data_IF_873147058393
#
_entry.id   IF_873147058393
#
_cell.length_a   1.000
_cell.length_b   1.000
_cell.length_c   1.000
_cell.angle_alpha   90.00
_cell.angle_beta   90.00
_cell.angle_gamma   90.00
#
_symmetry.space_group_name_H-M   'P 1'
#
loop_
_entity.id
_entity.type
_entity.pdbx_description
1 polymer ?
#
# COMPACT_ATOMS: atom_id res chain seq x y z
N UNK A 1 12.21 -29.07 3.19
CA UNK A 1 11.95 -27.86 4.34
C UNK A 1 11.67 -26.39 3.79
N UNK A 2 13.01 -25.85 3.12
CA UNK A 2 12.90 -24.43 2.51
C UNK A 2 11.54 -24.21 1.79
N UNK A 3 11.23 -24.79 1.36
CA UNK A 3 10.51 -24.48 0.29
C UNK A 3 8.69 -23.79 0.72
N UNK A 4 8.58 -25.06 2.35
CA UNK A 4 7.03 -24.05 2.81
C UNK A 4 7.35 -22.62 3.81
N UNK A 5 8.42 -22.27 3.90
CA UNK A 5 9.04 -21.16 4.87
C UNK A 5 8.58 -19.74 3.99
N UNK A 6 9.42 -19.62 2.18
CA UNK A 6 9.16 -18.96 1.57
C UNK A 6 7.43 -18.91 1.42
N UNK A 7 7.05 -19.72 0.98
CA UNK A 7 5.43 -20.02 0.86
C UNK A 7 4.50 -18.87 1.58
N UNK A 8 4.98 -19.37 3.01
CA UNK A 8 4.10 -18.14 4.07
C UNK A 8 4.46 -17.26 3.98
N UNK A 9 5.75 -16.44 3.75
CA UNK A 9 5.98 -15.50 3.65
C UNK A 9 5.20 -14.55 2.19
N UNK A 10 5.85 -15.11 1.40
CA UNK A 10 4.88 -14.68 0.40
C UNK A 10 4.02 -14.35 0.21
N UNK A 11 3.18 -15.50 0.89
CA UNK A 11 1.38 -15.21 1.13
C UNK A 11 1.32 -14.25 1.95
N UNK A 12 1.86 -13.86 3.30
CA UNK A 12 2.06 -12.53 3.90
C UNK A 12 2.25 -11.14 3.45
N UNK A 13 3.49 -11.41 2.40
CA UNK A 13 3.78 -9.80 1.26
C UNK A 13 2.50 -9.40 0.84
N UNK A 14 1.97 -10.87 -0.13
CA UNK A 14 0.96 -10.19 -0.94
C UNK A 14 -0.41 -9.67 -0.02
N UNK A 15 -0.87 -10.23 1.36
CA UNK A 15 -1.57 -9.84 1.60
C UNK A 15 -1.32 -8.25 2.41
N UNK A 16 0.00 -7.95 2.26
CA UNK A 16 0.16 -6.30 2.94
C UNK A 16 0.10 -5.12 1.94
N UNK A 17 -0.08 -5.30 0.45
CA UNK A 17 -0.28 -4.49 -0.65
C UNK A 17 -2.07 -3.88 -0.46
N UNK A 18 -2.50 -4.93 0.08
CA UNK A 18 -4.22 -4.85 -0.14
C UNK A 18 -5.25 -3.96 0.67
N UNK A 19 -4.61 -3.44 1.73
CA UNK A 19 -5.34 -2.58 2.56
C UNK A 19 -5.53 -1.50 3.39
N UNK A 20 -5.52 -0.69 1.94
CA UNK A 20 -5.73 0.69 2.35
C UNK A 20 -7.21 1.58 1.57
N UNK A 21 -8.32 0.24 1.38
CA UNK A 21 -9.50 1.01 1.08
C UNK A 21 -10.62 0.01 1.53
N UNK A 22 -11.56 0.98 2.06
CA UNK A 22 -12.57 0.93 2.90
C UNK A 22 -13.28 -0.58 3.29
N UNK A 23 -13.64 -0.85 4.40
CA UNK A 23 -14.06 -2.32 4.45
C UNK A 23 -15.46 -2.32 3.73
N UNK A 24 -15.53 -3.58 3.56
CA UNK A 24 -16.66 -4.43 3.65
C UNK A 24 -17.19 -5.21 2.79
N UNK A 25 -16.16 -5.47 1.93
CA UNK A 25 -16.85 -6.50 0.54
C UNK A 25 -15.21 -7.18 0.22
N UNK A 26 -14.63 -7.15 1.01
CA UNK A 26 -13.11 -7.79 0.75
C UNK A 26 -13.05 -9.60 1.53
N UNK A 27 -13.00 -10.69 1.20
CA UNK A 27 -13.12 -11.75 2.05
C UNK A 27 -12.37 -12.92 0.94
N UNK A 28 -11.57 -13.94 1.39
CA UNK A 28 -11.01 -14.81 0.85
C UNK A 28 -12.28 -15.66 -0.31
N UNK A 29 -11.75 -15.15 -1.36
CA UNK A 29 -12.58 -16.16 -2.37
C UNK A 29 -13.44 -17.20 -2.23
N UNK A 30 -12.41 -18.15 -1.34
CA UNK A 30 -13.66 -19.56 -0.60
C UNK A 30 -14.41 -19.39 0.18
N UNK A 31 -14.19 -18.47 0.85
CA UNK A 31 -15.44 -17.40 1.93
C UNK A 31 -16.30 -17.43 1.14
N UNK A 32 -16.23 -16.11 0.28
CA UNK A 32 -17.23 -15.34 -0.59
C UNK A 32 -18.22 -16.62 -1.33
N UNK A 33 -17.25 -17.32 -2.06
CA UNK A 33 -18.43 -17.81 -3.21
C UNK A 33 -18.69 -19.20 -2.71
N UNK A 34 -19.96 -19.95 -2.94
CA UNK A 34 -20.33 -21.24 -2.82
C UNK A 34 -19.60 -22.36 -2.82
N UNK A 35 -19.24 -23.01 -2.10
CA UNK A 35 -19.01 -24.35 -2.42
C UNK A 35 -18.60 -25.35 -3.83
N UNK A 36 -19.79 -24.72 -4.68
CA UNK A 36 -19.76 -25.46 -6.07
C UNK A 36 -19.60 -24.34 -7.15
N UNK A 37 -19.39 -23.16 -6.95
CA UNK A 37 -19.21 -21.93 -7.69
C UNK A 37 -17.98 -21.65 -7.47
N UNK A 38 -17.12 -21.76 -6.34
CA UNK A 38 -15.44 -21.70 -6.13
C UNK A 38 -14.67 -22.74 -7.13
N UNK A 39 -14.93 -23.93 -6.81
CA UNK A 39 -14.92 -25.33 -7.49
C UNK A 39 -15.06 -25.50 -9.00
N UNK A 40 -15.66 -24.59 -9.80
CA UNK A 40 -16.41 -24.62 -10.78
C UNK A 40 -14.87 -23.50 -11.59
N UNK A 41 -14.90 -22.15 -10.48
CA UNK A 41 -14.16 -20.91 -10.72
C UNK A 41 -12.56 -21.80 -10.87
N UNK A 42 -12.59 -22.12 -10.04
CA UNK A 42 -11.08 -22.73 -10.07
C UNK A 42 -10.45 -23.67 -11.00
N UNK A 43 -11.42 -24.41 -11.39
CA UNK A 43 -11.43 -25.29 -12.26
C UNK A 43 -11.84 -24.44 -14.08
N UNK A 44 -11.93 -23.63 -14.35
CA UNK A 44 -12.56 -22.38 -15.66
C UNK A 44 -10.76 -21.84 -16.25
N UNK A 45 -10.41 -21.41 -14.79
CA UNK A 45 -9.42 -20.35 -15.15
C UNK A 45 -8.09 -20.82 -14.64
N UNK A 46 -6.79 -19.96 -15.50
CA UNK A 46 -5.33 -21.33 -14.59
C UNK A 46 -4.96 -20.26 -13.35
N UNK A 47 -5.51 -18.98 -13.28
CA UNK A 47 -5.00 -18.80 -12.10
C UNK A 47 -6.14 -17.73 -11.66
N UNK A 48 -6.48 -17.39 -9.88
CA UNK A 48 -7.59 -16.76 -9.23
C UNK A 48 -6.94 -15.95 -8.53
N UNK A 49 -6.97 -14.75 -8.39
CA UNK A 49 -6.46 -13.66 -7.27
C UNK A 49 -6.86 -14.82 -5.97
N UNK A 50 -6.68 -14.61 -4.76
CA UNK A 50 -6.88 -15.39 -3.79
C UNK A 50 -7.95 -14.32 -2.66
N UNK A 51 -8.56 -12.96 -3.29
CA UNK A 51 -9.18 -11.71 -2.26
C UNK A 51 -10.00 -11.22 -3.54
N UNK A 52 -11.57 -10.76 -3.16
CA UNK A 52 -12.14 -10.39 -3.89
C UNK A 52 -11.87 -8.42 -3.67
N UNK A 53 -11.64 -7.25 -4.10
CA UNK A 53 -11.46 -6.16 -3.76
C UNK A 53 -13.23 -5.72 -5.02
N UNK A 54 -13.28 -4.96 -3.89
CA UNK A 54 -14.79 -4.10 -4.67
C UNK A 54 -15.65 -5.01 -4.95
N UNK A 55 -15.93 -5.94 -4.54
CA UNK A 55 -16.94 -6.91 -5.20
C UNK A 55 -16.29 -7.32 -6.50
N UNK A 56 -15.33 -7.46 -6.83
CA UNK A 56 -14.63 -8.22 -8.08
C UNK A 56 -13.16 -8.92 -7.29
N UNK A 57 -12.55 -9.88 -8.34
CA UNK A 57 -11.90 -10.87 -8.43
C UNK A 57 -11.28 -10.62 -9.90
N UNK A 58 -9.38 -11.22 -9.81
CA UNK A 58 -8.61 -11.00 -10.95
C UNK A 58 -8.83 -12.35 -11.29
N UNK A 59 -8.81 -12.66 -12.46
CA UNK A 59 -8.76 -13.98 -12.72
C UNK A 59 -7.76 -14.32 -14.41
N UNK A 60 -7.27 -15.21 -14.57
CA UNK A 60 -6.35 -15.09 -15.87
C UNK A 60 -6.49 -16.63 -16.78
N UNK A 61 -6.85 -16.63 -17.71
CA UNK A 61 -6.61 -17.69 -18.91
C UNK A 61 -6.16 -17.63 -20.42
N UNK A 62 -5.08 -18.67 -20.51
CA UNK A 62 -4.30 -18.35 -21.96
C UNK A 62 -3.69 -17.07 -21.81
N UNK A 63 -3.01 -17.32 -20.18
CA UNK A 63 -1.65 -16.20 -20.30
C UNK A 63 -2.80 -14.34 -20.13
N UNK A 64 -3.97 -14.21 -20.54
CA UNK A 64 -4.25 -12.69 -20.28
C UNK A 64 -5.65 -13.07 -19.34
N UNK A 65 -5.77 -11.45 -18.47
CA UNK A 65 -6.30 -11.34 -17.56
C UNK A 65 -7.61 -10.99 -17.68
N UNK A 66 -8.48 -11.19 -16.96
CA UNK A 66 -9.96 -11.10 -17.08
C UNK A 66 -10.48 -10.88 -15.40
N UNK A 67 -11.70 -10.43 -14.95
CA UNK A 67 -12.15 -10.05 -13.95
C UNK A 67 -13.62 -11.15 -13.73
N UNK A 68 -14.19 -11.35 -12.66
CA UNK A 68 -15.46 -12.30 -12.08
C UNK A 68 -16.26 -11.56 -11.08
N UNK A 69 -17.43 -11.46 -11.05
CA UNK A 69 -17.53 -10.80 -9.58
C UNK A 69 -18.10 -12.09 -8.68
N UNK A 70 -18.85 -11.36 -7.67
CA UNK A 70 -18.86 -12.37 -5.99
C UNK A 70 -19.96 -13.49 -6.38
N UNK A 71 -20.13 -13.61 -7.28
CA UNK A 71 -20.95 -15.03 -7.99
C UNK A 71 -20.12 -15.63 -9.31
N UNK A 72 -19.56 -15.28 -9.48
CA UNK A 72 -18.15 -16.23 -10.40
C UNK A 72 -18.89 -16.23 -11.97
N UNK A 73 -19.74 -14.77 -12.23
CA UNK A 73 -19.43 -14.72 -13.68
C UNK A 73 -18.91 -13.51 -13.86
N UNK A 74 -18.08 -13.73 -15.18
CA UNK A 74 -17.05 -12.82 -15.89
C UNK A 74 -17.96 -11.34 -16.22
N UNK A 75 -17.13 -10.18 -15.71
CA UNK A 75 -17.37 -9.03 -16.23
C UNK A 75 -16.80 -8.39 -17.03
N UNK A 76 -15.15 -8.68 -17.03
CA UNK A 76 -14.25 -8.38 -17.87
C UNK A 76 -13.67 -9.55 -18.13
N UNK A 77 -13.38 -10.40 -20.05
CA UNK A 77 -12.89 -11.62 -20.27
C UNK A 77 -11.79 -11.36 -19.97
N UNK A 78 -11.26 -12.92 -20.23
CA UNK A 78 -9.43 -12.65 -20.33
C UNK A 78 -9.02 -12.46 -21.68
N UNK A 79 -8.90 -11.38 -22.12
CA UNK A 79 -8.64 -10.41 -23.02
C UNK A 79 -7.16 -9.41 -22.86
N UNK A 80 -6.78 -8.66 -21.48
CA UNK A 80 -6.19 -7.93 -21.29
C UNK A 80 -4.76 -8.81 -21.12
N UNK A 81 -3.67 -7.81 -21.34
CA UNK A 81 -2.25 -8.12 -20.70
C UNK A 81 -1.99 -8.14 -19.31
N UNK A 82 -2.54 -7.16 -18.73
CA UNK A 82 -2.66 -7.41 -17.10
C UNK A 82 -3.63 -6.55 -16.34
N UNK A 83 -4.83 -6.87 -15.79
CA UNK A 83 -5.59 -5.86 -15.16
C UNK A 83 -5.10 -5.93 -13.79
N UNK A 84 -5.29 -5.22 -12.77
CA UNK A 84 -4.89 -4.75 -11.21
C UNK A 84 -6.44 -4.81 -10.71
N UNK A 85 -6.25 -4.83 -9.31
CA UNK A 85 -7.25 -4.63 -8.57
C UNK A 85 -8.34 -3.63 -8.42
N UNK A 86 -9.72 -4.08 -8.60
CA UNK A 86 -10.26 -2.61 -8.91
C UNK A 86 -10.07 -1.59 -7.38
N UNK A 87 -9.68 -0.20 -7.58
CA UNK A 87 -10.31 0.30 -7.07
C UNK A 87 -10.79 1.69 -7.35
N UNK A 88 -11.56 2.14 -5.83
CA UNK A 88 -12.68 3.71 -6.36
C UNK A 88 -13.47 3.06 -7.35
N UNK A 89 -14.19 2.03 -8.19
CA UNK A 89 -14.59 1.55 -9.09
C UNK A 89 -13.67 1.51 -10.63
N UNK A 90 -12.36 1.28 -10.71
CA UNK A 90 -11.93 1.34 -11.46
C UNK A 90 -10.88 0.43 -11.59
N UNK A 91 -10.34 -0.29 -12.26
CA UNK A 91 -9.31 -1.02 -12.79
C UNK A 91 -8.36 -0.35 -13.45
N UNK A 92 -7.06 -0.35 -13.35
CA UNK A 92 -5.73 0.29 -13.95
C UNK A 92 -5.63 -1.35 -14.47
N UNK A 93 -5.21 -1.01 -15.87
CA UNK A 93 -5.08 -1.73 -16.74
C UNK A 93 -3.43 -1.42 -17.78
N UNK A 94 -3.10 -2.35 -18.36
CA UNK A 94 -1.92 -1.97 -19.23
C UNK A 94 -1.95 -2.51 -20.65
N UNK A 95 -1.60 -2.57 -21.58
CA UNK A 95 -1.05 -2.68 -23.04
C UNK A 95 0.39 -2.95 -22.90
N UNK A 96 1.11 -3.48 -24.22
CA UNK A 96 2.41 -3.41 -25.24
C UNK A 96 2.19 -2.78 -26.15
N UNK A 97 3.02 -2.07 -26.83
CA UNK A 97 3.45 -1.63 -28.02
C UNK A 97 3.91 -2.50 -28.55
N UNK A 98 3.98 -2.12 -29.97
CA UNK A 98 5.29 -3.43 -30.82
C UNK A 98 6.55 -3.37 -30.57
N UNK A 99 7.08 -2.27 -29.43
CA UNK A 99 8.17 -2.40 -28.79
C UNK A 99 8.54 -2.85 -27.42
N UNK A 100 7.46 -3.75 -27.29
CA UNK A 100 7.38 -4.25 -25.73
C UNK A 100 7.39 -2.97 -24.25
N UNK A 101 7.05 -1.43 -25.15
CA UNK A 101 6.83 -0.67 -24.10
C UNK A 101 5.28 -1.13 -23.08
N UNK A 102 5.03 -0.53 -21.97
CA UNK A 102 3.87 -0.95 -21.44
C UNK A 102 3.12 0.69 -21.16
N UNK A 103 1.74 0.36 -21.39
CA UNK A 103 0.88 1.77 -21.95
C UNK A 103 -0.16 1.56 -20.65
N UNK A 104 -0.39 2.07 -19.67
CA UNK A 104 -1.24 2.27 -18.93
C UNK A 104 -2.35 3.20 -18.71
N UNK A 105 -3.54 2.88 -18.46
CA UNK A 105 -4.80 3.05 -18.71
C UNK A 105 -5.97 2.42 -17.62
N UNK A 106 -7.16 3.00 -17.65
CA UNK A 106 -8.12 2.51 -16.85
C UNK A 106 -9.38 1.83 -17.56
N UNK A 107 -9.77 0.73 -17.02
CA UNK A 107 -11.07 0.31 -17.10
C UNK A 107 -12.07 0.50 -16.29
N UNK A 108 -13.58 1.11 -16.13
CA UNK A 108 -14.76 1.09 -15.85
C UNK A 108 -14.84 -0.22 -14.84
N UNK A 109 -16.01 -0.09 -13.95
CA UNK A 109 -16.54 -1.58 -13.56
C UNK A 109 -16.94 -2.60 -14.60
N UNK A 110 -17.30 -2.13 -15.42
CA UNK A 110 -18.34 -3.00 -17.00
C UNK A 110 -17.32 -3.35 -17.51
N UNK A 111 -16.18 -2.99 -17.68
CA UNK A 111 -14.68 -3.31 -18.44
C UNK A 111 -14.54 -2.31 -19.83
N UNK A 112 -15.25 -1.22 -19.75
CA UNK A 112 -15.10 -0.26 -20.44
C UNK A 112 -14.02 0.52 -20.16
N UNK A 113 -13.24 1.10 -21.58
CA UNK A 113 -12.49 1.57 -21.75
C UNK A 113 -12.58 3.59 -21.14
N UNK A 114 -12.58 3.32 -19.50
CA UNK A 114 -12.99 4.82 -19.32
C UNK A 114 -11.98 6.10 -19.69
N UNK A 115 -10.35 5.36 -19.99
CA UNK A 115 -9.01 6.60 -20.07
C UNK A 115 -8.21 5.17 -20.92
N UNK A 116 -7.87 5.55 -22.27
CA UNK A 116 -6.78 5.40 -22.77
C UNK A 116 -5.66 4.69 -22.59
N UNK A 117 -5.03 3.42 -22.95
CA UNK A 117 -3.51 3.42 -22.43
C UNK A 117 -2.60 4.16 -23.08
N UNK A 118 -2.24 5.69 -22.62
CA UNK A 118 -1.19 6.62 -22.79
C UNK A 118 -0.16 6.78 -21.47
N UNK A 119 -0.43 5.93 -20.27
CA UNK A 119 0.66 6.97 -19.59
C UNK A 119 1.79 5.81 -19.39
N UNK A 120 3.13 6.24 -19.08
CA UNK A 120 4.00 5.56 -18.90
C UNK A 120 4.21 4.63 -17.72
N UNK A 121 3.17 5.43 -16.55
CA UNK A 121 3.37 4.55 -14.93
C UNK A 121 1.64 5.45 -15.02
N UNK A 122 1.27 4.44 -13.90
CA UNK A 122 0.12 4.65 -13.01
C UNK A 122 -0.67 4.16 -11.53
N UNK A 123 -0.89 5.12 -10.85
CA UNK A 123 -1.31 4.51 -9.58
C UNK A 123 -2.56 4.02 -9.67
N UNK A 124 -3.09 3.38 -8.84
CA UNK A 124 -4.24 2.95 -8.44
C UNK A 124 -5.26 4.19 -8.22
N UNK A 125 -7.07 4.44 -8.64
CA UNK A 125 -7.61 5.33 -8.11
C UNK A 125 -8.03 5.18 -6.65
N UNK A 126 -7.61 6.67 -5.81
CA UNK A 126 -7.75 6.85 -4.03
C UNK A 126 -8.67 8.32 -4.33
N UNK A 127 -9.31 7.84 -3.33
CA UNK A 127 -10.35 9.65 -3.68
C UNK A 127 -10.49 10.12 -4.36
N UNK A 128 -11.00 9.04 -5.92
CA UNK A 128 -11.58 10.31 -7.30
C UNK A 128 -10.57 10.25 -7.77
N UNK A 129 -9.25 10.10 -7.88
CA UNK A 129 -7.97 10.68 -8.33
C UNK A 129 -7.36 9.33 -8.56
N UNK A 130 -5.88 9.24 -9.72
CA UNK A 130 -5.21 8.70 -9.66
C UNK A 130 -4.09 9.44 -10.12
N UNK A 131 -3.00 8.97 -9.47
CA UNK A 131 -1.05 9.66 -10.04
C UNK A 131 -1.25 8.71 -11.31
N UNK A 132 -0.70 9.71 -12.54
CA UNK A 132 -0.52 9.01 -14.04
C UNK A 132 0.71 9.74 -14.20
N UNK A 133 2.06 9.12 -14.93
CA UNK A 133 3.25 9.51 -15.06
C UNK A 133 3.30 9.24 -16.75
N UNK A 134 3.69 10.32 -17.32
CA UNK A 134 4.47 10.34 -18.47
C UNK A 134 6.17 10.92 -18.75
N UNK A 135 6.58 10.93 -19.56
CA UNK A 135 8.21 10.63 -19.73
C UNK A 135 8.03 12.22 -20.42
N UNK A 136 8.83 13.28 -19.66
CA UNK A 136 9.29 14.29 -20.39
C UNK A 136 9.61 14.11 -22.54
N UNK A 137 8.92 14.98 -22.75
CA UNK A 137 9.44 14.90 -24.04
C UNK A 137 10.26 15.68 -24.71
N UNK A 138 11.22 16.01 -24.12
CA UNK A 138 12.68 16.51 -24.32
C UNK A 138 13.70 15.59 -23.63
N UNK A 139 13.43 15.04 -22.67
CA UNK A 139 14.64 13.94 -21.58
C UNK A 139 13.81 13.13 -21.22
N UNK A 140 13.49 11.85 -22.05
CA UNK A 140 13.02 10.64 -21.92
C UNK A 140 13.06 9.99 -20.22
N UNK A 141 14.12 10.16 -19.76
CA UNK A 141 14.50 9.93 -18.11
C UNK A 141 14.04 10.90 -17.43
N UNK A 142 13.18 11.90 -17.44
CA UNK A 142 12.38 12.79 -16.72
C UNK A 142 10.88 12.28 -16.34
N UNK A 143 10.48 11.71 -15.56
CA UNK A 143 9.13 11.78 -15.08
C UNK A 143 8.33 12.75 -15.13
N UNK A 144 6.98 13.30 -15.47
CA UNK A 144 6.21 14.49 -15.38
C UNK A 144 5.20 13.53 -14.30
N UNK A 145 4.22 14.47 -13.60
CA UNK A 145 3.24 13.47 -12.52
C UNK A 145 2.48 14.64 -12.91
N UNK A 146 1.31 13.85 -13.00
CA UNK A 146 -0.27 14.44 -13.02
C UNK A 146 -1.35 13.90 -12.13
N UNK A 147 -2.19 14.35 -11.73
CA UNK A 147 -3.67 14.01 -11.18
C UNK A 147 -4.68 13.49 -12.18
N UNK A 148 -5.52 12.77 -12.72
CA UNK A 148 -6.88 12.78 -13.34
C UNK A 148 -7.63 12.19 -12.98
N UNK A 149 -8.91 12.24 -12.76
CA UNK A 149 -10.46 12.23 -12.35
C UNK A 149 -10.57 10.67 -13.18
N UNK A 150 -11.82 9.96 -13.19
CA UNK A 150 -12.17 8.68 -13.85
C UNK A 150 -12.90 9.41 -15.09
N UNK A 151 -12.73 10.46 -15.51
CA UNK A 151 -13.33 10.76 -17.14
C UNK A 151 -11.83 11.06 -17.69
N UNK A 152 -10.60 10.86 -16.71
CA UNK A 152 -9.21 11.19 -17.72
C UNK A 152 -9.01 12.65 -17.69
N UNK A 153 -9.90 13.24 -17.06
CA UNK A 153 -9.62 15.01 -17.02
C UNK A 153 -8.20 15.35 -16.41
N UNK A 154 -7.28 15.88 -16.18
CA UNK A 154 -6.46 16.53 -15.45
C UNK A 154 -7.06 17.33 -14.63
N UNK A 155 -6.92 16.87 -13.26
CA UNK A 155 -6.62 18.04 -11.99
C UNK A 155 -5.80 18.60 -11.91
N UNK A 156 -4.44 18.20 -11.88
CA UNK A 156 -3.30 18.38 -11.26
C UNK A 156 -2.27 18.10 -12.27
N UNK A 157 -1.88 19.51 -12.97
CA UNK A 157 -1.02 19.59 -14.04
C UNK A 157 -0.05 19.16 -14.10
N UNK A 158 0.68 18.59 -15.26
CA UNK A 158 2.18 17.34 -15.57
C UNK A 158 3.46 18.99 -15.09
N UNK A 159 4.13 18.56 -14.17
CA UNK A 159 5.20 19.70 -14.00
C UNK A 159 5.04 20.84 -12.98
N UNK A 160 3.68 20.69 -12.69
CA UNK A 160 3.04 21.14 -11.55
C UNK A 160 3.80 21.09 -10.09
N UNK A 161 4.88 19.97 -9.90
CA UNK A 161 5.03 19.13 -8.94
C UNK A 161 6.13 18.37 -9.43
N UNK A 162 7.14 18.35 -8.59
CA UNK A 162 8.63 17.34 -9.52
C UNK A 162 8.41 16.00 -9.12
N UNK A 163 7.73 15.42 -7.75
CA UNK A 163 6.82 14.42 -7.23
C UNK A 163 5.58 14.69 -6.83
N UNK A 164 5.28 13.58 -7.02
CA UNK A 164 3.71 13.60 -5.98
C UNK A 164 3.82 11.68 -5.87
N UNK A 165 2.49 12.09 -4.72
CA UNK A 165 2.04 10.63 -3.97
C UNK A 165 1.01 10.48 -4.59
N UNK A 166 -0.07 8.98 -4.40
CA UNK A 166 -1.04 8.90 -4.35
C UNK A 166 -1.88 9.49 -3.16
N UNK A 167 -3.05 9.84 -3.76
CA UNK A 167 -3.80 10.41 -2.51
C UNK A 167 -4.39 9.39 -1.54
N UNK A 168 -4.41 9.57 -0.34
CA UNK A 168 -4.96 9.30 0.65
C UNK A 168 -5.41 10.11 1.57
N UNK A 169 -6.86 9.62 2.41
CA UNK A 169 -7.44 10.33 3.00
C UNK A 169 -8.17 11.89 2.93
N UNK A 170 -7.89 12.02 1.38
CA UNK A 170 -8.30 13.23 0.70
C UNK A 170 -7.13 13.72 0.57
N UNK A 171 -5.51 13.71 0.99
CA UNK A 171 -4.63 14.30 0.83
C UNK A 171 -3.73 14.01 -0.18
N UNK A 172 -2.40 14.03 -0.20
CA UNK A 172 -1.61 13.89 -1.41
C UNK A 172 -0.76 14.54 -0.87
N UNK A 173 0.84 13.76 -0.60
CA UNK A 173 1.97 14.14 -0.57
C UNK A 173 2.37 14.84 -2.05
N UNK A 174 3.38 16.12 -1.95
CA UNK A 174 3.89 17.01 -3.32
C UNK A 174 5.12 17.11 -3.08
N UNK A 175 5.88 17.38 -4.12
CA UNK A 175 7.47 17.62 -4.02
C UNK A 175 7.41 18.71 -4.82
N UNK A 176 8.10 20.05 -4.34
CA UNK A 176 8.76 20.72 -4.61
C UNK A 176 10.13 21.62 -4.64
N UNK A 177 10.88 21.27 -6.23
CA UNK A 177 11.84 21.21 -6.01
C UNK A 177 12.06 23.29 -5.51
N UNK A 178 13.22 23.65 -4.64
CA UNK A 178 13.20 25.02 -4.05
C UNK A 178 14.74 24.84 -3.75
N UNK A 179 15.35 25.58 -4.52
CA UNK A 179 16.91 26.12 -4.33
C UNK A 179 18.09 25.02 -4.07
N UNK A 180 17.29 23.73 -4.92
CA UNK A 180 18.43 22.55 -5.16
C UNK A 180 17.98 21.68 -3.81
N UNK A 181 16.99 22.39 -3.10
CA UNK A 181 16.04 21.21 -2.06
C UNK A 181 15.13 20.70 -2.18
N UNK A 182 14.50 18.90 -1.97
CA UNK A 182 13.29 18.85 -2.58
C UNK A 182 12.50 19.14 -0.98
N UNK A 183 11.50 19.87 -1.37
CA UNK A 183 10.56 20.03 0.27
C UNK A 183 8.94 19.47 -0.22
N UNK A 184 8.83 19.12 0.68
CA UNK A 184 6.91 18.10 0.70
C UNK A 184 6.38 19.10 1.52
N UNK A 185 5.03 19.00 0.77
CA UNK A 185 3.76 19.53 1.49
C UNK A 185 2.06 18.88 1.18
N UNK A 186 1.18 18.88 1.40
CA UNK A 186 0.26 18.73 0.73
C UNK A 186 -0.93 19.39 0.14
N UNK A 187 -1.35 18.86 -0.85
CA UNK A 187 -2.69 19.30 -1.72
C UNK A 187 -3.52 18.41 -1.12
N UNK A 188 -5.04 19.01 -1.32
CA UNK A 188 -6.30 18.29 -1.69
C UNK A 188 -6.87 17.89 -2.63
N UNK A 189 -7.92 17.30 -2.94
CA UNK A 189 -8.59 16.70 -4.31
C UNK A 189 -9.07 17.54 -5.70
N UNK A 190 -8.55 18.70 -5.34
CA UNK A 190 -9.05 19.93 -5.61
C UNK A 190 -7.28 20.43 -6.86
N UNK A 191 -6.63 19.54 -6.19
CA UNK A 191 -5.06 20.02 -6.16
C UNK A 191 -4.74 21.60 -5.28
N UNK A 192 -5.63 22.14 -4.84
CA UNK A 192 -5.16 22.88 -3.60
C UNK A 192 -4.40 22.48 -2.62
N UNK A 193 -3.33 23.66 -2.36
CA UNK A 193 -2.56 23.48 -1.08
C UNK A 193 -3.12 23.78 0.52
N UNK A 194 -3.14 22.47 1.19
CA UNK A 194 -3.61 22.23 2.22
C UNK A 194 -2.12 22.63 3.46
N UNK A 195 -0.90 22.00 3.42
CA UNK A 195 -0.53 22.01 4.22
C UNK A 195 0.99 22.13 3.12
N UNK A 196 1.46 23.93 3.67
CA UNK A 196 2.47 24.38 3.19
C UNK A 196 4.12 23.37 2.60
N UNK A 197 4.67 23.19 1.27
CA UNK A 197 6.03 22.16 1.05
C UNK A 197 6.98 23.03 2.19
N UNK A 198 7.34 22.46 2.87
CA UNK A 198 8.02 23.07 4.00
C UNK A 198 9.04 21.66 4.65
N UNK A 199 8.42 20.36 4.30
CA UNK A 199 9.35 19.20 4.86
C UNK A 199 10.18 18.55 4.29
N UNK A 200 11.55 17.61 4.71
CA UNK A 200 12.28 17.62 3.73
C UNK A 200 11.45 15.77 3.05
N UNK A 201 11.01 15.28 3.96
CA UNK A 201 10.16 14.34 3.46
C UNK A 201 8.87 14.26 3.99
N UNK A 202 7.89 13.40 3.16
CA UNK A 202 6.71 13.03 3.62
C UNK A 202 5.94 12.26 3.39
N UNK A 203 5.33 11.39 4.17
CA UNK A 203 4.48 9.82 3.96
C UNK A 203 2.90 10.16 3.54
N UNK A 204 2.59 9.08 3.46
CA UNK A 204 0.65 9.47 2.85
C UNK A 204 0.01 9.62 4.09
N UNK A 205 -1.24 9.81 4.53
CA UNK A 205 -2.05 9.91 5.55
C UNK A 205 -2.44 8.52 5.81
N UNK A 206 -2.62 8.24 6.97
CA UNK A 206 -3.32 6.99 7.58
C UNK A 206 -3.65 7.09 8.54
N UNK A 207 -4.90 6.99 9.12
CA UNK A 207 -5.77 7.00 10.26
C UNK A 207 -5.77 8.28 11.11
N UNK A 208 -5.59 9.23 10.00
CA UNK A 208 -6.06 10.76 10.31
C UNK A 208 -4.51 11.66 10.52
N UNK A 209 -3.58 10.68 10.37
CA UNK A 209 -2.31 11.35 10.66
C UNK A 209 -1.52 10.76 9.73
N UNK A 210 0.19 11.83 9.39
CA UNK A 210 1.03 11.66 8.73
C UNK A 210 2.30 11.67 9.22
N UNK A 211 3.08 10.92 8.70
CA UNK A 211 4.95 10.98 9.11
C UNK A 211 5.64 12.64 8.34
N UNK A 212 6.00 13.15 9.13
CA UNK A 212 6.66 14.29 8.24
C UNK A 212 8.22 14.08 8.46
N UNK A 213 9.22 14.70 7.88
CA UNK A 213 10.51 14.83 8.25
C UNK A 213 11.19 16.62 8.03
N UNK A 214 11.71 16.79 9.28
CA UNK A 214 12.01 18.14 8.83
C UNK A 214 13.71 18.00 9.91
N UNK A 215 14.39 18.88 9.10
CA UNK A 215 15.90 18.81 9.94
C UNK A 215 16.20 17.89 11.02
N UNK A 216 16.14 16.67 9.89
CA UNK A 216 16.76 15.84 11.20
C UNK A 216 15.88 15.53 12.08
N UNK A 217 14.54 15.50 12.18
CA UNK A 217 13.68 14.80 13.08
C UNK A 217 11.99 14.24 12.23
N UNK A 218 11.32 13.38 12.70
CA UNK A 218 10.55 12.81 12.89
C UNK A 218 9.73 14.04 13.25
N UNK A 219 8.48 14.06 13.03
CA UNK A 219 7.05 14.64 13.37
C UNK A 219 5.65 13.62 12.24
N UNK A 220 4.39 13.86 13.44
CA UNK A 220 3.10 13.15 13.66
C UNK A 220 2.23 14.10 13.36
N UNK A 221 1.81 14.51 11.97
CA UNK A 221 1.20 15.65 12.20
C UNK A 221 -0.55 15.16 11.54
N UNK A 222 -1.08 15.74 11.87
CA UNK A 222 -2.50 15.23 11.25
C UNK A 222 -3.33 16.38 10.27
N UNK A 223 -4.09 16.18 9.78
CA UNK A 223 -4.57 16.64 8.35
C UNK A 223 -4.61 17.95 7.93
N UNK A 224 -4.64 18.98 9.15
CA UNK A 224 -4.25 20.82 9.22
C UNK A 224 -3.14 20.74 8.88
N UNK A 225 -2.17 19.76 9.20
CA UNK A 225 -0.63 19.78 9.51
C UNK A 225 -0.03 20.37 10.81
N UNK A 226 -0.87 20.28 11.97
CA UNK A 226 -0.55 20.60 13.15
C UNK A 226 0.30 19.40 13.95
N UNK A 227 1.65 19.23 14.59
CA UNK A 227 1.81 18.42 15.41
C UNK A 227 0.85 17.58 16.41
N UNK A 228 0.77 15.96 16.11
CA UNK A 228 -0.07 15.81 16.99
C UNK A 228 1.36 15.26 18.20
N UNK A 229 2.68 14.18 17.73
CA UNK A 229 3.55 14.38 18.40
C UNK A 229 4.71 14.23 17.55
N UNK A 230 5.83 14.31 18.75
CA UNK A 230 7.20 14.12 18.25
C UNK A 230 8.02 12.98 18.84
N UNK A 231 7.95 12.08 17.83
CA UNK A 231 8.49 10.56 18.59
C UNK A 231 9.68 10.80 19.61
N UNK A 232 10.06 10.76 20.88
CA UNK A 232 10.99 10.86 21.81
C UNK A 232 12.49 9.75 20.90
N UNK A 233 13.65 10.94 21.22
CA UNK A 233 14.92 10.67 20.65
C UNK A 233 15.71 9.32 20.55
N UNK A 234 14.64 8.26 22.02
CA UNK A 234 15.42 7.06 21.53
C UNK A 234 13.93 5.94 20.77
N UNK A 235 13.40 6.62 20.46
CA UNK A 235 11.81 5.84 19.80
C UNK A 235 12.29 6.22 17.98
N UNK A 236 12.28 4.88 17.32
CA UNK A 236 11.61 4.78 16.22
C UNK A 236 10.67 4.33 15.39
N UNK A 237 10.19 5.18 14.31
CA UNK A 237 9.02 4.91 13.94
C UNK A 237 9.59 3.59 13.29
N UNK A 238 8.53 2.07 12.87
CA UNK A 238 9.00 1.15 11.76
C UNK A 238 8.51 1.37 10.64
N UNK A 239 7.70 1.92 9.98
CA UNK A 239 6.33 1.78 9.55
C UNK A 239 6.48 3.61 8.87
N UNK A 240 5.75 3.59 7.84
CA UNK A 240 5.57 5.21 6.71
C UNK A 240 4.38 5.43 7.15
N UNK A 241 3.61 4.33 7.47
CA UNK A 241 1.95 4.73 7.78
C UNK A 241 1.54 3.68 9.24
N UNK A 242 0.54 4.50 9.70
CA UNK A 242 -0.36 3.86 10.97
C UNK A 242 -0.99 3.05 10.01
N UNK A 243 -1.33 1.73 10.85
CA UNK A 243 -2.39 0.45 10.35
C UNK A 243 -3.37 0.50 11.28
N UNK A 244 -4.49 0.20 11.15
CA UNK A 244 -5.45 0.30 11.92
C UNK A 244 -5.35 0.88 13.45
N UNK A 245 -4.79 2.00 13.14
CA UNK A 245 -4.43 2.80 14.97
C UNK A 245 -3.75 2.62 15.12
N UNK A 246 -2.81 1.87 14.85
CA UNK A 246 -1.38 1.79 15.41
C UNK A 246 -0.35 1.43 14.60
N UNK A 247 1.12 1.70 15.28
CA UNK A 247 2.25 1.13 14.61
C UNK A 247 3.42 1.35 15.33
N UNK A 248 3.97 -0.28 14.75
CA UNK A 248 5.39 -0.42 15.38
C UNK A 248 6.50 0.77 15.47
N UNK A 249 6.94 0.46 16.56
CA UNK A 249 7.90 1.34 17.00
C UNK A 249 9.00 0.95 17.94
N UNK A 250 9.82 0.93 17.40
CA UNK A 250 11.33 0.25 18.44
C UNK A 250 11.76 1.81 19.42
N UNK A 251 12.36 1.23 20.77
CA UNK A 251 12.60 1.52 21.72
C UNK A 251 14.19 1.39 22.52
N UNK A 252 15.37 2.49 22.62
CA UNK A 252 16.43 1.74 23.00
C UNK A 252 17.35 2.33 21.84
N UNK A 253 18.71 2.60 22.47
CA UNK A 253 19.81 3.51 21.10
C UNK A 253 20.74 2.52 20.94
N UNK A 254 20.63 0.95 20.04
CA UNK A 254 21.23 -0.10 19.98
C UNK A 254 20.46 -1.48 19.13
N UNK A 255 21.15 -2.15 18.71
CA UNK A 255 20.69 -3.52 18.44
C UNK A 255 19.89 -4.19 19.44
N UNK A 256 19.82 -3.75 20.87
CA UNK A 256 18.87 -4.54 22.31
C UNK A 256 17.52 -3.67 21.81
N UNK A 257 17.43 -2.34 21.11
CA UNK A 257 16.21 -2.12 20.98
C UNK A 257 14.88 -2.87 21.34
N UNK A 258 14.14 -2.83 21.41
CA UNK A 258 12.99 -3.56 21.80
C UNK A 258 11.69 -3.05 21.27
N UNK A 259 10.65 -3.34 20.48
CA UNK A 259 9.76 -3.43 19.50
C UNK A 259 8.32 -3.32 19.94
N UNK A 260 7.66 -2.19 20.08
CA UNK A 260 6.32 -2.08 21.03
C UNK A 260 5.18 -1.66 19.73
N UNK A 261 3.82 -1.36 20.51
CA UNK A 261 2.83 -0.37 19.31
C UNK A 261 2.49 0.60 19.85
N UNK A 262 2.66 1.52 19.32
CA UNK A 262 2.05 2.94 19.54
C UNK A 262 0.56 3.82 19.07
N UNK A 263 0.04 4.46 19.31
CA UNK A 263 -1.15 4.95 18.93
C UNK A 263 -1.43 6.35 17.92
N UNK A 264 -1.58 6.93 17.20
CA UNK A 264 -2.06 7.94 16.41
C UNK A 264 -1.48 8.49 17.23
N UNK A 265 -1.58 8.99 18.63
CA UNK A 265 -1.10 9.76 19.42
C UNK A 265 -0.05 9.84 20.28
N UNK A 266 1.15 8.93 19.84
CA UNK A 266 2.33 8.25 20.24
C UNK A 266 2.20 8.14 21.70
N UNK A 267 0.66 7.25 21.95
CA UNK A 267 1.11 6.98 23.31
C UNK A 267 0.97 5.26 23.25
N UNK A 268 1.72 4.47 24.31
CA UNK A 268 2.19 3.26 24.20
C UNK A 268 0.83 1.99 24.22
N UNK A 269 0.68 1.55 23.55
CA UNK A 269 -0.47 0.20 23.43
C UNK A 269 0.05 -0.58 23.82
N UNK A 270 0.80 -1.17 22.90
CA UNK A 270 1.80 -2.83 23.51
C UNK A 270 3.13 -2.65 24.05
N UNK A 271 3.40 -2.91 25.11
CA UNK A 271 4.78 -2.49 25.33
C UNK A 271 5.98 -2.88 24.76
N UNK A 272 7.27 -1.92 24.79
CA UNK A 272 7.98 -2.15 24.11
C UNK A 272 8.78 -3.37 25.03
N UNK A 273 8.66 -4.93 24.41
CA UNK A 273 8.98 -5.76 24.78
C UNK A 273 9.34 -6.99 23.76
N UNK A 274 8.76 -6.95 22.79
CA UNK A 274 8.96 -7.68 21.58
C UNK A 274 10.60 -7.64 20.43
N UNK A 275 11.11 -8.47 20.00
CA UNK A 275 12.25 -8.97 19.46
C UNK A 275 12.17 -7.94 17.84
N UNK A 276 10.49 -8.48 17.58
CA UNK A 276 10.43 -7.67 16.18
C UNK A 276 8.93 -7.41 16.42
N UNK A 277 8.34 -6.55 15.61
CA UNK A 277 6.98 -6.60 15.45
C UNK A 277 6.89 -5.95 14.03
N UNK A 278 5.01 -6.42 13.09
CA UNK A 278 4.97 -6.13 12.09
C UNK A 278 3.64 -5.31 12.43
N UNK A 279 3.01 -4.79 11.08
CA UNK A 279 1.88 -3.32 11.47
C UNK A 279 0.76 -5.05 11.50
N UNK A 280 -0.26 -3.97 12.53
CA UNK A 280 -1.54 -5.31 12.28
C UNK A 280 -2.59 -5.20 11.16
N UNK A 281 -2.40 -5.81 10.92
CA UNK A 281 -3.32 -6.53 9.43
C UNK A 281 -5.02 -7.41 10.15
N UNK A 282 -6.22 -7.01 9.79
CA UNK A 282 -7.31 -7.29 10.33
C UNK A 282 -7.30 -7.86 11.55
N UNK A 283 -7.11 -6.99 12.74
CA UNK A 283 -6.76 -6.94 13.94
C UNK A 283 -5.51 -7.74 14.84
N UNK A 284 -4.69 -7.97 13.75
CA UNK A 284 -3.76 -9.40 14.23
C UNK A 284 -2.12 -8.87 13.81
N UNK A 285 -1.06 -8.76 14.39
CA UNK A 285 0.07 -8.89 14.11
C UNK A 285 1.27 -9.68 14.22
N UNK A 286 1.94 -9.55 13.44
CA UNK A 286 2.99 -11.09 13.91
C UNK A 286 4.12 -10.16 14.65
N UNK A 287 4.69 -10.57 15.60
CA UNK A 287 5.41 -10.13 16.53
C UNK A 287 6.80 -11.25 16.97
N UNK A 288 8.25 -11.21 17.06
CA UNK A 288 8.98 -12.30 18.08
C UNK A 288 9.19 -11.38 19.03
N UNK A 289 9.28 -12.75 19.87
CA UNK A 289 9.32 -12.53 21.57
C UNK A 289 10.30 -13.84 21.61
N UNK A 290 11.55 -13.70 22.70
CA UNK A 290 11.98 -14.78 22.95
C UNK A 290 12.08 -16.10 22.88
N UNK A 291 12.54 -15.59 21.02
CA UNK A 291 12.89 -16.42 19.82
C UNK A 291 11.87 -17.75 19.31
N UNK A 292 10.21 -16.93 19.60
CA UNK A 292 9.08 -17.58 19.28
C UNK A 292 8.44 -16.23 18.03
N UNK A 293 7.91 -16.82 17.41
CA UNK A 293 6.59 -16.34 16.25
C UNK A 293 5.46 -15.99 17.00
N UNK A 294 4.59 -14.90 17.35
CA UNK A 294 3.83 -14.78 18.05
C UNK A 294 2.79 -14.54 16.67
N UNK A 295 1.63 -14.86 16.68
CA UNK A 295 0.47 -13.99 15.91
C UNK A 295 -0.34 -13.16 17.30
N UNK A 296 -0.48 -11.73 17.76
CA UNK A 296 -1.01 -11.30 18.46
C UNK A 296 -2.22 -10.70 17.95
N UNK A 297 -3.52 -10.73 18.69
CA UNK A 297 -4.44 -9.16 18.67
C UNK A 297 -3.96 -7.82 18.91
N UNK A 298 -4.88 -6.91 18.76
CA UNK A 298 -4.65 -5.38 19.51
C UNK A 298 -4.44 -5.41 20.90
N UNK A 299 -4.66 -6.65 21.91
CA UNK A 299 -4.80 -6.09 23.33
C UNK A 299 -3.40 -7.12 23.62
N UNK A 300 -2.66 -7.32 23.18
CA UNK A 300 -1.34 -7.99 23.05
C UNK A 300 -1.84 -10.12 23.25
N UNK A 301 -2.87 -10.06 23.34
CA UNK A 301 -2.74 -11.96 23.22
C UNK A 301 -2.46 -12.35 22.26
N UNK A 302 -1.84 -13.49 22.66
CA UNK A 302 -1.39 -15.01 21.52
C UNK A 302 -2.44 -15.66 21.30
N UNK A 303 -2.24 -15.73 19.68
CA UNK A 303 -3.35 -16.05 19.42
C UNK A 303 -2.91 -17.80 18.74
N UNK A 304 -1.53 -17.57 18.35
CA UNK A 304 -0.86 -18.78 17.57
C UNK A 304 0.61 -18.60 18.26
N UNK A 305 1.49 -19.62 18.11
CA UNK A 305 2.56 -19.65 18.52
C UNK A 305 3.31 -20.64 18.09
N UNK A 306 4.31 -19.62 17.60
CA UNK A 306 5.57 -21.09 16.59
C UNK A 306 7.09 -21.09 17.37
N UNK A 307 7.98 -21.94 17.28
CA UNK A 307 9.00 -22.03 17.76
C UNK A 307 9.97 -21.62 16.39
N UNK A 308 11.02 -20.60 16.75
CA UNK A 308 11.72 -20.48 15.73
C UNK A 308 13.22 -20.72 15.91
N UNK A 309 13.50 -21.56 15.06
CA UNK A 309 15.23 -21.99 15.51
C UNK A 309 16.21 -20.60 14.90
N UNK A 310 17.20 -20.96 15.86
CA UNK A 310 18.59 -19.68 15.83
C UNK A 310 18.81 -19.18 14.15
N UNK A 311 18.65 -20.09 13.37
CA UNK A 311 18.95 -20.11 11.87
C UNK A 311 18.24 -19.15 10.93
N UNK A 312 16.87 -19.24 11.55
CA UNK A 312 15.65 -18.57 10.61
C UNK A 312 15.31 -17.54 11.43
N UNK A 313 15.57 -17.42 12.64
CA UNK A 313 15.65 -16.00 13.43
C UNK A 313 16.52 -15.05 12.80
N UNK A 314 18.00 -15.43 12.81
CA UNK A 314 19.06 -14.44 12.17
C UNK A 314 18.52 -13.56 10.61
N UNK A 315 18.29 -14.95 9.47
CA UNK A 315 17.85 -14.29 8.66
C UNK A 315 16.41 -13.66 8.66
N UNK A 316 15.90 -13.56 9.74
CA UNK A 316 14.92 -12.99 9.89
C UNK A 316 15.10 -11.19 10.71
N UNK A 317 16.11 -11.42 11.43
CA UNK A 317 16.72 -10.19 12.07
C UNK A 317 17.16 -9.84 10.97
N UNK A 318 18.25 -10.44 10.32
CA UNK A 318 19.53 -9.70 8.66
C UNK A 318 18.47 -8.69 8.09
N UNK A 319 17.11 -9.27 7.91
CA UNK A 319 16.45 -8.45 6.52
C UNK A 319 16.21 -7.21 7.23
N UNK A 320 15.70 -7.30 8.21
CA UNK A 320 15.09 -6.10 9.54
C UNK A 320 16.59 -4.66 9.41
N UNK A 321 17.59 -5.36 9.64
CA UNK A 321 18.90 -5.08 10.20
C UNK A 321 19.47 -3.45 8.46
N UNK A 322 18.97 -4.27 7.50
CA UNK A 322 19.14 -3.47 5.72
C UNK A 322 18.25 -2.73 5.84
N UNK A 323 17.14 -2.52 6.72
CA UNK A 323 16.16 -1.44 6.71
C UNK A 323 16.73 -0.07 7.42
N UNK A 324 17.64 -0.37 8.70
CA UNK A 324 18.20 0.45 9.38
C UNK A 324 19.52 1.09 8.53
#
# INVERSE_FOLDING_TARGET
>A
MRKNFYFILLAIFAATFMTSCGADENGAIEEVLSKKTYAKVISTYDHVSDFFSEGTCIVKSDGKYGVIDMKGKEIIPCTHERIYDCSDGMFLFYTKDENYNYWYGFLDKTGKIAVEPQYKDAGHFNDGLALVIRGNEKKSWINEYAFINKKGEIVVDFNTYAKMQSFSEGLAAVNVENDNKDVWGYINTKGEVVIAPTYGHAYSFSDGVAIVGKNDKEFVIDTKGEVVFIPEKDMVLLEETFEEGLMPAAKGNDLKAKCGFINTKGEEVLPFEYDYAESFIDGTAYVVKDKKLLLIDKKGNVLEEESIDSEDLEEYLEDILYMF
#
